data_IF_387731907574
#
_entry.id   IF_387731907574
#
_cell.length_a   1.000
_cell.length_b   1.000
_cell.length_c   1.000
_cell.angle_alpha   90.00
_cell.angle_beta   90.00
_cell.angle_gamma   90.00
#
_symmetry.space_group_name_H-M   'P 1'
#
loop_
_entity.id
_entity.type
_entity.pdbx_description
1 polymer ?
#
# COMPACT_ATOMS: atom_id res chain seq x y z
N UNK A 1 14.77 -55.88 -47.11
CA UNK A 1 14.08 -54.86 -46.59
C UNK A 1 14.93 -54.46 -45.29
N UNK A 2 15.58 -53.41 -45.59
CA UNK A 2 16.17 -53.05 -44.41
C UNK A 2 15.77 -51.28 -44.33
N UNK A 3 15.94 -51.53 -42.79
CA UNK A 3 15.08 -50.05 -42.82
C UNK A 3 16.23 -49.08 -42.74
N UNK A 4 15.77 -47.79 -43.90
CA UNK A 4 17.03 -46.29 -43.91
C UNK A 4 16.99 -45.91 -42.81
N UNK A 5 18.05 -45.36 -42.38
CA UNK A 5 18.95 -44.66 -41.27
C UNK A 5 18.34 -43.44 -41.62
N UNK A 6 17.44 -42.90 -40.79
CA UNK A 6 16.57 -41.12 -40.67
C UNK A 6 18.35 -40.96 -40.69
N UNK A 7 18.62 -39.85 -40.90
CA UNK A 7 19.77 -38.74 -40.81
C UNK A 7 19.62 -37.84 -39.42
N UNK A 8 20.41 -37.87 -38.37
CA UNK A 8 20.66 -37.13 -37.32
C UNK A 8 20.99 -36.20 -37.57
N UNK A 9 20.37 -35.02 -37.61
CA UNK A 9 21.64 -33.79 -38.42
C UNK A 9 22.31 -33.12 -37.37
N UNK A 10 22.71 -33.90 -36.44
CA UNK A 10 23.32 -33.46 -35.16
C UNK A 10 24.21 -34.53 -35.35
N UNK A 11 25.31 -35.14 -35.43
CA UNK A 11 26.26 -36.15 -36.03
C UNK A 11 27.53 -35.79 -34.43
N UNK A 12 26.99 -35.78 -33.25
CA UNK A 12 28.14 -36.24 -32.17
C UNK A 12 29.39 -36.87 -32.67
N UNK A 13 29.77 -36.78 -33.28
CA UNK A 13 31.25 -37.09 -33.65
C UNK A 13 32.43 -36.80 -32.39
N UNK A 14 32.39 -38.37 -31.74
CA UNK A 14 33.26 -38.18 -30.66
C UNK A 14 34.98 -37.61 -31.33
N UNK A 15 35.39 -36.27 -31.80
CA UNK A 15 36.50 -35.90 -32.05
C UNK A 15 37.06 -35.08 -31.09
N UNK A 16 37.52 -35.88 -29.78
CA UNK A 16 38.59 -35.35 -29.06
C UNK A 16 39.39 -33.77 -29.30
N UNK A 17 38.61 -33.13 -29.85
CA UNK A 17 39.27 -31.98 -29.90
C UNK A 17 38.90 -30.99 -28.30
N UNK A 18 40.44 -31.08 -27.54
CA UNK A 18 40.33 -30.08 -26.78
C UNK A 18 40.77 -28.34 -27.35
N UNK A 19 39.27 -28.16 -27.82
CA UNK A 19 38.80 -27.08 -28.09
C UNK A 19 38.25 -25.77 -26.73
N UNK A 20 39.22 -25.25 -25.86
CA UNK A 20 39.00 -24.22 -25.08
C UNK A 20 37.45 -24.03 -25.47
N UNK A 21 36.69 -24.40 -25.05
CA UNK A 21 34.89 -23.96 -25.26
C UNK A 21 34.90 -22.71 -24.57
N UNK A 22 35.14 -21.66 -25.53
CA UNK A 22 35.24 -20.31 -25.41
C UNK A 22 32.96 -20.17 -25.39
N UNK A 23 32.87 -20.42 -24.28
CA UNK A 23 31.23 -20.48 -23.98
C UNK A 23 31.11 -18.45 -23.19
N UNK A 24 30.57 -18.17 -24.50
CA UNK A 24 30.68 -16.74 -24.03
C UNK A 24 29.35 -16.31 -23.00
N UNK A 25 29.22 -17.36 -22.39
CA UNK A 25 27.65 -17.27 -20.81
C UNK A 25 28.78 -18.17 -19.89
N UNK A 26 29.95 -18.24 -19.89
CA UNK A 26 30.87 -18.80 -18.65
C UNK A 26 30.78 -17.57 -18.07
N UNK A 27 30.26 -17.65 -16.81
CA UNK A 27 30.71 -16.90 -15.62
C UNK A 27 31.82 -15.87 -15.39
N UNK A 28 32.29 -15.21 -16.43
CA UNK A 28 33.27 -14.66 -15.76
C UNK A 28 33.82 -14.26 -14.14
N UNK A 29 34.39 -15.47 -14.17
CA UNK A 29 34.93 -15.48 -12.72
C UNK A 29 35.12 -14.21 -12.12
N UNK A 30 35.63 -13.45 -12.75
CA UNK A 30 35.83 -11.58 -12.25
C UNK A 30 34.08 -10.95 -12.79
N UNK A 31 33.23 -11.61 -11.56
CA UNK A 31 32.38 -10.55 -11.00
C UNK A 31 33.28 -9.51 -10.52
N UNK A 32 33.81 -8.38 -11.06
CA UNK A 32 34.07 -7.42 -10.56
C UNK A 32 33.44 -6.89 -8.77
N UNK A 33 34.13 -7.50 -8.04
CA UNK A 33 33.53 -7.19 -6.80
C UNK A 33 33.15 -5.41 -6.24
N UNK A 34 34.17 -4.66 -7.38
CA UNK A 34 32.91 -3.35 -7.80
C UNK A 34 31.96 -3.53 -8.52
N UNK A 35 31.08 -4.35 -7.65
CA UNK A 35 29.36 -4.15 -7.95
C UNK A 35 29.33 -2.87 -7.00
N UNK A 36 30.06 -1.96 -7.08
CA UNK A 36 29.64 -0.31 -6.53
C UNK A 36 28.40 -0.27 -5.92
N UNK A 37 28.82 -0.35 -4.55
CA UNK A 37 27.17 0.31 -3.71
C UNK A 37 26.44 1.44 -4.49
N UNK A 38 25.45 0.86 -5.07
CA UNK A 38 24.70 1.81 -5.70
C UNK A 38 25.40 3.47 -5.24
N UNK A 39 25.42 4.00 -5.99
CA UNK A 39 26.54 5.42 -5.97
C UNK A 39 25.26 6.19 -5.15
N UNK A 40 25.56 7.08 -4.18
CA UNK A 40 24.65 7.73 -3.13
C UNK A 40 24.13 8.37 -3.82
N UNK A 41 24.01 9.05 -4.97
CA UNK A 41 23.53 9.81 -5.77
C UNK A 41 22.18 8.91 -6.16
N UNK A 42 22.60 8.10 -6.92
CA UNK A 42 22.29 7.03 -7.51
C UNK A 42 20.42 7.03 -6.73
N UNK A 43 20.62 6.39 -5.45
CA UNK A 43 19.58 5.77 -4.58
C UNK A 43 18.96 6.99 -3.93
N UNK A 44 19.46 8.65 -3.59
CA UNK A 44 19.00 9.80 -3.88
C UNK A 44 18.11 10.07 -4.84
N UNK A 45 18.40 10.45 -5.63
CA UNK A 45 17.71 10.33 -6.80
C UNK A 45 16.24 9.33 -7.28
N UNK A 46 16.57 8.44 -7.00
CA UNK A 46 15.84 7.13 -7.11
C UNK A 46 14.92 7.51 -6.44
N UNK A 47 14.90 7.48 -4.45
CA UNK A 47 13.89 8.17 -3.73
C UNK A 47 12.93 9.54 -4.55
N UNK A 48 13.83 10.74 -4.77
CA UNK A 48 13.26 11.98 -5.32
C UNK A 48 11.77 11.56 -6.07
N UNK A 49 12.37 10.33 -6.90
CA UNK A 49 11.28 10.13 -7.97
C UNK A 49 10.20 9.52 -7.78
N UNK A 50 10.14 8.78 -6.32
CA UNK A 50 9.05 8.13 -5.75
C UNK A 50 8.31 8.75 -4.70
N UNK A 51 9.06 9.91 -4.15
CA UNK A 51 8.57 10.78 -2.90
C UNK A 51 7.04 11.34 -3.02
N UNK A 52 6.73 11.87 -4.34
CA UNK A 52 5.24 12.48 -4.44
C UNK A 52 4.41 11.52 -4.29
N UNK A 53 5.09 10.03 -4.89
CA UNK A 53 3.88 9.07 -4.59
C UNK A 53 3.56 8.12 -3.15
N UNK A 54 4.70 8.39 -2.94
CA UNK A 54 5.51 7.82 -1.55
C UNK A 54 4.44 8.84 -0.23
N UNK A 55 4.23 9.90 -0.52
CA UNK A 55 3.43 10.75 0.07
C UNK A 55 1.89 10.85 -0.17
N UNK A 56 1.68 10.59 -1.42
CA UNK A 56 0.15 10.75 -1.91
C UNK A 56 -0.46 9.14 -1.22
N UNK A 57 0.33 8.20 -1.26
CA UNK A 57 -0.05 6.00 -0.75
C UNK A 57 -0.11 6.40 1.23
N UNK A 58 0.83 7.55 1.82
CA UNK A 58 0.75 7.68 3.04
C UNK A 58 -0.18 8.53 3.50
N UNK A 59 -0.55 9.48 2.89
CA UNK A 59 -2.06 10.22 2.87
C UNK A 59 -3.64 9.53 2.84
N UNK A 60 -3.53 8.04 1.90
CA UNK A 60 -4.47 7.13 1.89
C UNK A 60 -4.50 6.34 3.64
N UNK A 61 -3.30 6.02 4.20
CA UNK A 61 -3.11 5.37 5.26
C UNK A 61 -3.54 6.40 6.47
N UNK A 62 -3.47 7.76 6.44
CA UNK A 62 -4.18 8.99 7.02
C UNK A 62 -5.38 9.04 6.98
N UNK A 63 -6.13 8.75 5.54
CA UNK A 63 -7.52 8.60 5.72
C UNK A 63 -7.88 7.44 6.51
N UNK A 64 -7.39 6.28 6.42
CA UNK A 64 -8.05 5.58 6.81
C UNK A 64 -8.07 5.16 8.67
N UNK A 65 -6.73 5.63 8.87
CA UNK A 65 -6.54 5.94 10.29
C UNK A 65 -7.54 6.61 11.37
N UNK A 66 -8.02 7.84 10.43
CA UNK A 66 -8.71 9.08 10.65
C UNK A 66 -10.34 8.55 10.40
N UNK A 67 -10.88 7.97 9.84
CA UNK A 67 -11.83 7.05 9.62
C UNK A 67 -12.04 5.79 10.60
N UNK A 68 -10.84 5.32 11.18
CA UNK A 68 -11.06 4.20 12.04
C UNK A 68 -11.26 4.61 13.29
N UNK A 69 -10.42 5.51 13.51
CA UNK A 69 -10.23 6.23 14.84
C UNK A 69 -11.83 6.96 15.14
N UNK A 70 -12.60 7.81 13.93
CA UNK A 70 -14.21 8.09 14.22
C UNK A 70 -14.71 7.14 14.63
N UNK A 71 -14.68 5.65 13.78
CA UNK A 71 -15.60 4.62 13.92
C UNK A 71 -15.37 3.89 15.62
N UNK A 72 -13.95 4.03 15.74
CA UNK A 72 -13.76 3.27 17.45
C UNK A 72 -14.62 4.28 18.01
N UNK A 73 -13.75 5.75 18.41
CA UNK A 73 -14.72 6.77 19.38
C UNK A 73 -16.67 6.71 19.24
N UNK A 74 -16.61 6.19 18.32
CA UNK A 74 -18.30 6.04 17.75
C UNK A 74 -18.69 4.65 18.54
N UNK A 75 -18.05 3.80 18.28
CA UNK A 75 -18.26 2.18 18.72
C UNK A 75 -18.39 1.86 20.07
N UNK A 76 -17.25 3.12 20.90
CA UNK A 76 -17.06 2.70 22.16
C UNK A 76 -18.14 3.63 23.25
N UNK A 77 -19.25 4.52 22.49
CA UNK A 77 -19.79 5.50 22.35
C UNK A 77 -20.36 5.06 23.04
N UNK A 78 -21.18 4.22 22.01
CA UNK A 78 -22.56 3.25 21.71
C UNK A 78 -22.61 1.81 23.31
N UNK A 79 -21.47 1.86 23.24
CA UNK A 79 -21.23 0.62 24.05
C UNK A 79 -21.33 0.97 25.29
N UNK A 80 -20.55 2.19 25.68
CA UNK A 80 -21.46 2.74 26.70
C UNK A 80 -22.33 3.20 27.31
N UNK A 81 -23.02 4.01 26.43
CA UNK A 81 -24.47 4.23 26.25
C UNK A 81 -25.49 3.17 26.26
N UNK A 82 -25.38 1.93 25.89
CA UNK A 82 -25.88 0.46 26.35
C UNK A 82 -25.99 0.59 27.80
N UNK A 83 -25.05 0.82 28.52
CA UNK A 83 -25.41 0.51 29.97
C UNK A 83 -26.39 0.89 30.70
N UNK A 84 -26.48 2.20 30.31
CA UNK A 84 -27.61 3.00 30.31
C UNK A 84 -29.11 3.35 29.87
N UNK A 85 -29.36 2.90 28.40
CA UNK A 85 -30.45 2.39 28.03
C UNK A 85 -31.34 1.77 28.59
N UNK A 86 -31.17 0.64 29.11
CA UNK A 86 -31.62 -0.59 29.87
C UNK A 86 -32.62 -0.99 28.37
N UNK A 87 -33.19 -2.33 28.58
CA UNK A 87 -34.26 -3.04 27.90
C UNK A 87 -33.64 -3.84 26.56
N UNK A 88 -34.59 -3.97 25.87
CA UNK A 88 -34.02 -4.73 24.62
C UNK A 88 -33.18 -4.06 23.43
N UNK A 89 -33.25 -2.47 23.65
CA UNK A 89 -32.42 -1.35 22.95
C UNK A 89 -31.61 -1.68 23.36
N UNK A 90 -30.41 -1.75 24.90
CA UNK A 90 -28.94 -1.83 24.85
C UNK A 90 -28.26 -3.33 24.84
N UNK A 91 -28.94 -4.10 24.14
CA UNK A 91 -28.22 -5.35 23.70
C UNK A 91 -28.03 -4.82 21.94
N UNK A 92 -29.11 -4.44 21.14
CA UNK A 92 -28.40 -4.08 19.69
C UNK A 92 -27.40 -3.00 19.87
N UNK A 93 -27.51 -1.77 21.05
CA UNK A 93 -26.24 -0.88 21.47
C UNK A 93 -25.22 -1.31 21.50
N UNK A 94 -24.90 -2.74 22.17
CA UNK A 94 -23.61 -3.14 22.61
C UNK A 94 -23.23 -3.87 21.89
N UNK A 95 -24.40 -4.69 20.90
CA UNK A 95 -23.54 -5.34 19.74
C UNK A 95 -22.89 -4.54 18.44
N UNK A 96 -23.68 -3.86 18.11
CA UNK A 96 -23.52 -2.52 16.99
C UNK A 96 -22.20 -1.80 17.46
N UNK A 97 -22.40 -0.67 18.64
CA UNK A 97 -21.31 -0.42 19.47
C UNK A 97 -20.24 -1.29 19.01
N UNK A 98 -20.16 -2.54 19.89
CA UNK A 98 -19.18 -3.88 20.00
C UNK A 98 -18.74 -3.30 18.23
N UNK A 99 -18.94 -4.23 17.59
CA UNK A 99 -18.70 -4.26 16.25
C UNK A 99 -18.35 -2.77 16.02
N UNK A 100 -18.60 -1.62 15.42
CA UNK A 100 -17.70 -0.76 15.30
C UNK A 100 -16.50 -0.52 15.68
N UNK A 101 -16.59 -0.26 16.93
CA UNK A 101 -15.51 -0.46 17.79
C UNK A 101 -14.00 -1.43 17.53
N UNK A 102 -14.67 -2.53 17.19
CA UNK A 102 -13.78 -3.47 16.36
C UNK A 102 -13.43 -3.40 15.13
N UNK A 103 -14.01 -2.92 14.26
CA UNK A 103 -13.85 -2.34 12.57
C UNK A 103 -13.24 -1.30 12.64
N UNK A 104 -13.32 -0.27 13.63
CA UNK A 104 -12.44 0.73 14.13
C UNK A 104 -11.35 0.56 14.28
N UNK A 105 -10.77 -0.05 15.32
CA UNK A 105 -9.38 -0.89 15.37
C UNK A 105 -8.67 -1.92 14.24
N UNK A 106 -9.50 -1.96 13.26
CA UNK A 106 -9.03 -2.71 12.08
C UNK A 106 -8.89 -1.52 10.95
N UNK A 107 -9.52 -0.52 11.38
CA UNK A 107 -9.41 0.34 10.00
C UNK A 107 -7.92 1.31 10.66
N UNK A 108 -7.62 1.58 11.50
CA UNK A 108 -6.36 1.73 12.30
C UNK A 108 -5.32 1.07 11.93
N UNK A 109 -5.44 0.27 12.33
CA UNK A 109 -3.88 -0.72 11.85
C UNK A 109 -3.97 -0.86 10.57
N UNK A 110 -4.87 -0.80 9.61
CA UNK A 110 -4.60 -0.98 8.09
C UNK A 110 -4.27 0.92 8.01
N UNK A 111 -4.50 1.78 7.82
CA UNK A 111 -3.99 3.50 7.85
C UNK A 111 -2.51 3.09 8.74
N UNK A 112 -1.96 2.71 9.79
CA UNK A 112 -0.46 2.23 10.00
C UNK A 112 -0.10 1.81 9.07
N UNK A 113 -0.68 0.75 8.94
CA UNK A 113 0.00 -0.54 7.99
C UNK A 113 0.59 -0.06 6.53
N UNK A 114 -0.29 0.97 5.75
CA UNK A 114 -0.57 2.11 4.65
C UNK A 114 0.91 2.67 4.66
N UNK A 115 0.99 3.60 5.98
CA UNK A 115 1.41 4.53 6.49
C UNK A 115 3.10 3.86 6.56
N UNK A 116 3.38 2.39 6.52
CA UNK A 116 4.04 1.74 7.33
C UNK A 116 5.11 1.14 5.50
N UNK A 117 4.06 1.40 4.62
CA UNK A 117 4.60 0.54 3.18
C UNK A 117 4.36 -0.67 3.24
N UNK A 118 3.39 -1.71 4.10
CA UNK A 118 3.46 -3.11 4.46
C UNK A 118 2.75 -3.29 2.94
N UNK A 119 3.09 -4.59 2.83
CA UNK A 119 2.65 -5.41 1.12
C UNK A 119 1.22 -5.93 1.59
N UNK A 120 1.19 -6.37 2.72
CA UNK A 120 -0.57 -6.81 2.97
C UNK A 120 -1.50 -6.11 3.14
N UNK A 121 -0.79 -4.83 3.49
CA UNK A 121 -1.54 -3.54 3.51
C UNK A 121 -2.02 -3.09 2.21
N UNK A 122 -1.30 -3.04 1.23
CA UNK A 122 -1.35 -2.64 -0.09
C UNK A 122 -3.04 -3.65 -0.55
N UNK A 123 -2.50 -4.72 -0.30
CA UNK A 123 -3.96 -6.06 -1.25
C UNK A 123 -4.96 -5.47 -0.10
N UNK A 124 -5.22 -5.52 0.93
CA UNK A 124 -6.26 -5.37 2.08
C UNK A 124 -7.04 -4.38 1.20
N UNK A 125 -6.16 -3.21 0.99
CA UNK A 125 -6.45 -1.71 0.95
C UNK A 125 -7.30 -2.11 -0.84
N UNK A 126 -6.44 -2.60 -1.63
CA UNK A 126 -7.29 -3.03 -3.01
C UNK A 126 -8.51 -3.79 -2.93
N UNK A 127 -8.49 -4.73 -2.11
CA UNK A 127 -9.62 -5.51 -1.78
C UNK A 127 -10.81 -4.14 -1.33
N UNK A 128 -10.74 -4.07 -0.18
CA UNK A 128 -11.99 -3.00 0.03
C UNK A 128 -12.14 -2.11 -0.71
N UNK A 129 -10.82 -1.18 -1.52
CA UNK A 129 -11.20 -0.20 -2.46
C UNK A 129 -12.10 -0.71 -3.87
N UNK A 130 -12.00 -1.98 -4.44
CA UNK A 130 -12.96 -2.88 -4.95
C UNK A 130 -14.03 -3.07 -4.77
N UNK A 131 -14.20 -3.27 -3.32
CA UNK A 131 -16.02 -3.13 -3.07
C UNK A 131 -16.07 -1.29 -2.61
N UNK A 132 -15.45 -0.85 -2.31
CA UNK A 132 -16.12 0.77 -2.18
C UNK A 132 -15.98 1.14 -3.94
N UNK A 133 -15.86 0.70 -4.55
CA UNK A 133 -16.59 1.39 -5.86
C UNK A 133 -17.68 1.54 -6.24
N UNK A 134 -17.93 0.47 -5.87
CA UNK A 134 -19.91 0.38 -5.37
C UNK A 134 -20.97 1.54 -5.24
N UNK A 135 -19.90 2.51 -4.35
CA UNK A 135 -20.27 3.07 -3.56
C UNK A 135 -20.40 4.82 -4.66
N UNK A 136 -21.06 5.06 -5.34
CA UNK A 136 -21.60 5.84 -6.67
C UNK A 136 -21.29 6.97 -6.22
N UNK A 137 -21.52 8.15 -6.82
CA UNK A 137 -20.31 8.76 -7.40
C UNK A 137 -18.92 9.15 -6.77
N UNK A 138 -19.08 9.17 -5.54
CA UNK A 138 -17.91 9.41 -4.47
C UNK A 138 -16.55 8.72 -4.29
N UNK A 139 -17.30 7.73 -3.70
CA UNK A 139 -16.67 6.33 -3.40
C UNK A 139 -16.03 5.98 -4.53
N UNK A 140 -16.54 5.93 -5.78
CA UNK A 140 -16.12 5.17 -7.13
C UNK A 140 -14.78 5.86 -7.26
N UNK A 141 -14.57 7.17 -7.28
CA UNK A 141 -13.52 8.37 -7.32
C UNK A 141 -13.04 8.30 -6.57
N UNK A 142 -12.95 8.22 -5.03
CA UNK A 142 -11.84 8.14 -4.45
C UNK A 142 -11.41 6.73 -4.24
N UNK A 143 -11.95 5.59 -4.15
CA UNK A 143 -11.54 4.08 -4.09
C UNK A 143 -10.31 3.81 -5.75
N UNK A 144 -11.50 4.63 -6.76
CA UNK A 144 -10.31 4.24 -7.93
C UNK A 144 -8.96 4.96 -7.90
N UNK A 145 -9.23 6.71 -7.28
CA UNK A 145 -7.87 6.58 -7.39
C UNK A 145 -6.92 5.87 -6.55
N UNK A 146 -7.45 5.36 -5.01
CA UNK A 146 -6.38 4.00 -4.35
C UNK A 146 -6.06 2.98 -4.76
N UNK A 147 -6.97 2.31 -5.71
CA UNK A 147 -6.21 1.22 -6.82
C UNK A 147 -5.23 1.38 -7.90
N UNK A 148 -5.77 2.82 -8.11
CA UNK A 148 -4.29 3.80 -9.30
C UNK A 148 -3.47 4.02 -8.48
N UNK A 149 -3.09 4.42 -7.15
CA UNK A 149 -2.04 4.14 -6.63
C UNK A 149 -1.18 3.39 -5.94
N UNK A 150 -2.03 2.43 -5.45
CA UNK A 150 -1.70 1.24 -4.88
C UNK A 150 -1.07 0.24 -6.24
N UNK A 151 -1.78 0.01 -7.38
CA UNK A 151 -1.37 -0.56 -8.83
C UNK A 151 -0.44 -0.10 -9.90
N UNK A 152 -0.32 1.14 -10.14
CA UNK A 152 0.50 1.59 -10.45
C UNK A 152 2.17 1.15 -10.41
N UNK A 153 3.28 1.08 -11.11
CA UNK A 153 4.41 0.54 -10.97
C UNK A 153 5.02 1.40 -9.90
N UNK A 154 4.96 2.25 -9.77
CA UNK A 154 5.73 3.73 -8.37
C UNK A 154 4.94 2.80 -7.20
N UNK A 155 3.52 2.43 -7.03
CA UNK A 155 3.09 1.98 -5.81
C UNK A 155 3.57 0.73 -5.83
N UNK A 156 4.10 -0.67 -6.86
CA UNK A 156 4.89 -2.04 -6.30
C UNK A 156 5.81 -1.41 -6.00
N UNK A 157 7.09 -0.60 -6.51
CA UNK A 157 8.16 -0.06 -5.88
C UNK A 157 8.51 0.34 -4.56
N UNK A 158 7.34 1.45 -4.00
CA UNK A 158 7.26 1.62 -3.02
C UNK A 158 7.14 0.92 -1.43
N UNK A 159 6.28 -0.25 -2.06
CA UNK A 159 5.92 -1.49 -1.10
C UNK A 159 6.39 -2.19 -1.60
N UNK A 160 8.04 -2.76 -2.20
CA UNK A 160 8.95 -3.71 -2.35
C UNK A 160 9.86 -3.30 -0.69
N UNK A 161 9.95 -4.56 -0.14
CA UNK A 161 10.61 -4.78 0.91
C UNK A 161 12.68 -3.62 0.50
N UNK A 162 12.78 -3.87 -0.89
CA UNK A 162 14.30 -3.39 -0.77
C UNK A 162 14.21 -2.00 -0.79
N UNK A 163 12.70 -1.25 -0.89
CA UNK A 163 12.33 -0.08 -0.79
C UNK A 163 12.82 0.69 0.87
N UNK A 164 12.51 -0.14 1.79
CA UNK A 164 12.58 0.23 2.91
C UNK A 164 14.02 0.65 3.15
N UNK A 165 15.61 0.03 2.53
CA UNK A 165 16.86 0.42 2.65
C UNK A 165 16.92 1.70 2.05
N UNK A 166 16.31 2.14 0.76
CA UNK A 166 16.32 3.60 0.43
C UNK A 166 16.36 4.58 1.12
N UNK A 167 14.65 3.75 1.84
CA UNK A 167 14.00 4.84 2.93
C UNK A 167 15.41 5.29 4.05
N UNK A 168 15.99 4.55 4.85
CA UNK A 168 16.45 4.09 5.71
C UNK A 168 18.32 5.02 5.69
N UNK A 169 18.31 5.04 4.04
CA UNK A 169 19.64 5.42 3.49
C UNK A 169 19.78 7.20 3.07
N UNK A 170 18.37 7.57 3.39
CA UNK A 170 17.81 9.25 2.86
C UNK A 170 17.16 10.01 3.19
N UNK A 171 17.30 9.85 4.93
CA UNK A 171 16.46 10.50 5.95
C UNK A 171 16.42 11.78 5.87
N UNK A 172 16.77 12.60 5.12
CA UNK A 172 17.01 14.06 4.90
C UNK A 172 15.83 14.78 4.09
N UNK A 173 15.30 13.33 2.52
CA UNK A 173 14.71 13.67 1.94
C UNK A 173 13.17 14.04 2.62
N UNK A 174 12.46 14.36 2.49
CA UNK A 174 10.78 14.53 3.26
C UNK A 174 10.08 15.64 2.19
N UNK A 175 8.93 15.11 1.74
CA UNK A 175 7.78 15.50 1.45
C UNK A 175 7.69 16.43 1.52
N UNK A 176 7.39 18.07 1.10
CA UNK A 176 6.69 18.91 1.70
C UNK A 176 5.49 19.49 1.03
N UNK A 177 3.99 19.06 2.17
CA UNK A 177 2.90 19.22 1.74
C UNK A 177 2.77 20.63 1.93
N UNK A 178 1.85 21.43 0.71
CA UNK A 178 1.91 22.93 0.51
C UNK A 178 0.90 23.12 1.25
N UNK A 179 0.85 24.40 1.98
CA UNK A 179 0.38 25.14 3.23
C UNK A 179 -0.96 24.95 2.75
N UNK A 180 -2.01 25.33 1.31
CA UNK A 180 -2.67 25.09 0.74
C UNK A 180 -3.76 24.39 1.42
N UNK A 181 -2.81 22.62 0.86
CA UNK A 181 -3.64 21.78 1.50
C UNK A 181 -3.63 21.51 2.55
N UNK A 182 -2.96 22.30 3.81
CA UNK A 182 -3.37 21.98 4.89
C UNK A 182 -4.83 23.32 5.00
N UNK A 183 -4.57 24.19 4.92
CA UNK A 183 -6.38 25.05 4.79
C UNK A 183 -7.45 24.48 3.90
N UNK A 184 -7.05 23.65 3.36
CA UNK A 184 -8.63 22.93 2.55
C UNK A 184 -8.69 22.05 3.35
N UNK A 185 -8.07 21.19 3.62
CA UNK A 185 -8.04 20.21 5.09
C UNK A 185 -8.47 20.58 6.12
N UNK A 186 -8.11 21.57 6.60
CA UNK A 186 -8.77 22.08 7.86
C UNK A 186 -10.32 22.70 7.78
N UNK A 187 -10.73 23.20 7.16
CA UNK A 187 -11.89 23.58 6.75
C UNK A 187 -12.24 22.27 6.01
N UNK A 188 -12.40 21.60 5.44
CA UNK A 188 -13.33 19.95 5.25
C UNK A 188 -13.51 19.36 6.05
N UNK A 189 -12.37 19.34 7.20
CA UNK A 189 -12.77 18.76 8.42
C UNK A 189 -13.85 19.68 9.07
N UNK A 190 -13.68 21.19 9.45
CA UNK A 190 -14.68 21.49 9.84
C UNK A 190 -16.15 21.50 9.72
N UNK A 191 -16.10 21.40 8.43
CA UNK A 191 -17.44 21.88 7.57
C UNK A 191 -17.96 20.13 7.85
N UNK A 192 -17.36 18.76 8.11
CA UNK A 192 -17.89 17.43 7.98
C UNK A 192 -18.33 18.24 9.83
N UNK A 193 -17.59 18.47 10.66
CA UNK A 193 -17.87 18.79 12.17
C UNK A 193 -18.92 19.17 12.38
N UNK A 194 -19.11 20.57 12.05
CA UNK A 194 -20.52 21.04 11.75
C UNK A 194 -21.59 20.53 11.55
N UNK A 195 -21.70 19.62 9.94
CA UNK A 195 -22.85 18.79 9.25
C UNK A 195 -23.39 17.42 10.85
N UNK A 196 -22.18 17.28 11.23
CA UNK A 196 -22.51 16.14 12.45
C UNK A 196 -23.11 16.71 13.73
N UNK A 197 -22.44 17.81 14.05
CA UNK A 197 -23.03 18.67 15.28
C UNK A 197 -24.97 19.05 15.11
N UNK A 198 -24.62 19.40 13.80
CA UNK A 198 -26.33 19.99 13.53
C UNK A 198 -27.33 18.86 13.62
N UNK A 199 -26.77 17.21 13.52
CA UNK A 199 -27.37 16.28 13.01
C UNK A 199 -28.22 16.14 14.76
N UNK A 200 -27.07 16.35 15.98
CA UNK A 200 -27.26 15.81 17.01
C UNK A 200 -28.10 17.17 17.90
N UNK A 201 -28.04 18.80 17.27
CA UNK A 201 -28.67 19.54 17.93
C UNK A 201 -30.10 19.85 17.02
N UNK A 202 -30.77 19.03 16.12
CA UNK A 202 -31.56 18.92 15.26
C UNK A 202 -32.35 17.59 15.59
N UNK A 203 -32.15 16.87 16.16
CA UNK A 203 -32.87 15.40 16.77
C UNK A 203 -33.64 15.38 18.18
#
# INVERSE_FOLDING_TARGET
MEPSSSGQPYGYRAEEHEAESFNPFAPSTQVDETLAEPAADDVRAYRQYHIAHEASVKSIGLLHWLSGAIMLLAGIGLTVGSVTAGGPDAMWMLIFGGALAVFGGLWIWLGVAIRRLNPIARIVTCIVSVIGLLSFPVGTLINGYFLYLLLSQKGQAIFDPSYQRVIEATPDIKYQTSKLVWVVLIIFVAFIGVAIAAVFIGS
#
